data_IF_915120566691
#
_entry.id   IF_915120566691
#
_cell.length_a   1.000
_cell.length_b   1.000
_cell.length_c   1.000
_cell.angle_alpha   90.00
_cell.angle_beta   90.00
_cell.angle_gamma   90.00
#
_symmetry.space_group_name_H-M   'P 1'
#
loop_
_entity.id
_entity.type
_entity.pdbx_description
1 polymer ?
#
# COMPACT_ATOMS: atom_id res chain seq x y z
N UNK A 1 24.59 37.66 -8.57
CA UNK A 1 23.72 37.87 -9.19
C UNK A 1 23.56 36.45 -9.81
N UNK A 2 23.90 35.39 -9.16
CA UNK A 2 23.62 33.55 -9.96
C UNK A 2 22.52 33.64 -9.37
N UNK A 3 21.80 33.09 -10.61
CA UNK A 3 20.10 32.93 -11.01
C UNK A 3 19.78 31.18 -10.37
N UNK A 4 19.84 31.02 -9.08
CA UNK A 4 19.41 30.26 -8.69
C UNK A 4 18.95 28.92 -10.04
N UNK A 5 19.49 27.81 -9.97
CA UNK A 5 19.01 26.50 -10.83
C UNK A 5 17.47 25.96 -10.38
N UNK A 6 16.49 26.43 -11.30
CA UNK A 6 15.45 26.47 -11.35
C UNK A 6 15.00 24.36 -11.12
N UNK A 7 14.70 24.16 -10.17
CA UNK A 7 14.21 22.92 -9.91
C UNK A 7 13.18 22.66 -11.29
N UNK A 8 13.92 21.84 -12.15
CA UNK A 8 13.48 20.79 -13.15
C UNK A 8 12.31 20.12 -12.36
N UNK A 9 11.25 19.65 -12.00
CA UNK A 9 10.50 18.83 -11.23
C UNK A 9 10.20 17.70 -12.43
N UNK A 10 11.15 16.92 -12.22
CA UNK A 10 11.06 15.81 -13.19
C UNK A 10 9.28 15.39 -13.04
N UNK A 11 8.84 15.68 -14.61
CA UNK A 11 7.13 15.50 -14.39
C UNK A 11 6.83 13.62 -14.32
N UNK A 12 7.68 12.58 -14.33
CA UNK A 12 8.01 11.45 -14.41
C UNK A 12 8.24 10.80 -12.92
N UNK A 13 7.45 9.58 -12.43
CA UNK A 13 7.71 8.82 -11.26
C UNK A 13 8.53 7.74 -11.83
N UNK A 14 10.19 7.76 -10.88
CA UNK A 14 10.34 6.36 -11.15
C UNK A 14 10.93 6.10 -9.54
N UNK A 15 11.39 4.42 -9.85
CA UNK A 15 11.64 3.81 -8.61
C UNK A 15 12.89 4.59 -8.01
N UNK A 16 13.72 5.00 -8.77
CA UNK A 16 14.87 5.62 -8.58
C UNK A 16 14.93 6.96 -7.45
N UNK A 17 13.93 7.58 -8.28
CA UNK A 17 13.09 8.77 -7.36
C UNK A 17 12.75 8.55 -5.68
N UNK A 18 11.97 7.13 -6.33
CA UNK A 18 10.99 6.76 -5.00
C UNK A 18 12.06 6.64 -4.11
N UNK A 19 13.06 5.72 -3.60
CA UNK A 19 14.05 5.05 -3.07
C UNK A 19 14.98 6.18 -2.42
N UNK A 20 14.91 7.63 -3.09
CA UNK A 20 15.95 8.94 -2.50
C UNK A 20 14.72 9.55 -2.04
N UNK A 21 13.55 9.20 -1.95
CA UNK A 21 12.95 10.32 -1.30
C UNK A 21 12.98 10.62 0.06
N UNK A 22 12.61 11.38 0.59
CA UNK A 22 13.36 12.09 2.42
C UNK A 22 11.76 11.89 3.09
N UNK A 23 11.30 11.01 2.90
CA UNK A 23 9.98 10.52 3.62
C UNK A 23 10.90 9.62 4.81
N UNK A 24 11.81 8.38 4.56
CA UNK A 24 12.71 8.25 5.86
C UNK A 24 11.91 6.68 5.96
N UNK A 25 11.06 6.49 5.22
CA UNK A 25 10.03 5.32 5.64
C UNK A 25 9.87 4.06 4.81
N UNK A 26 10.50 4.62 3.40
CA UNK A 26 10.48 3.92 1.82
C UNK A 26 10.86 2.52 2.48
N UNK A 27 9.80 2.01 1.48
CA UNK A 27 9.64 0.17 1.13
C UNK A 27 10.12 0.34 -0.14
N UNK A 28 11.38 -1.18 -0.12
CA UNK A 28 11.82 -1.87 -1.60
C UNK A 28 10.52 -2.57 -2.20
N UNK A 29 11.15 -2.78 -3.61
CA UNK A 29 10.26 -3.67 -4.13
C UNK A 29 10.12 -5.40 -3.22
N UNK A 30 11.73 -5.39 -3.04
CA UNK A 30 12.30 -6.70 -2.69
C UNK A 30 11.60 -6.68 -1.31
N UNK A 31 11.43 -5.94 -0.57
CA UNK A 31 10.77 -5.89 0.56
C UNK A 31 9.44 -6.20 0.75
N UNK A 32 8.69 -5.58 -0.28
CA UNK A 32 7.40 -5.97 -0.91
C UNK A 32 7.06 -7.11 -1.09
N UNK A 33 7.62 -7.83 -1.70
CA UNK A 33 7.79 -9.17 -2.47
C UNK A 33 7.84 -10.06 -1.18
N UNK A 34 8.63 -10.07 0.07
CA UNK A 34 9.17 -10.54 1.10
C UNK A 34 7.75 -10.51 2.04
N UNK A 35 6.91 -9.21 2.56
CA UNK A 35 6.04 -9.15 3.43
C UNK A 35 4.65 -10.01 2.21
N UNK A 36 4.53 -9.32 1.44
CA UNK A 36 3.36 -10.58 0.20
C UNK A 36 3.40 -11.68 0.47
N UNK A 37 4.15 -12.26 0.29
CA UNK A 37 4.65 -13.86 0.25
C UNK A 37 4.55 -14.24 1.39
N UNK A 38 4.82 -14.10 2.52
CA UNK A 38 4.66 -14.02 3.93
C UNK A 38 3.09 -13.64 4.24
N UNK A 39 2.52 -12.76 3.74
CA UNK A 39 1.06 -12.68 3.99
C UNK A 39 0.38 -13.49 3.59
N UNK A 40 0.22 -13.64 2.02
CA UNK A 40 -0.43 -15.02 1.34
C UNK A 40 -0.05 -16.58 2.05
N UNK A 41 0.95 -16.96 2.35
CA UNK A 41 1.61 -18.00 2.88
C UNK A 41 0.85 -18.20 4.48
N UNK A 42 0.33 -16.90 5.20
CA UNK A 42 -0.04 -17.15 6.36
C UNK A 42 -1.69 -17.20 6.00
N UNK A 43 -2.48 -16.72 5.40
CA UNK A 43 -3.79 -16.85 4.58
C UNK A 43 -3.90 -17.95 4.19
N UNK A 44 -3.29 -18.70 3.37
CA UNK A 44 -3.43 -19.88 3.17
C UNK A 44 -3.61 -20.83 4.05
N UNK A 45 -2.48 -21.14 5.03
CA UNK A 45 -2.28 -22.21 6.33
C UNK A 45 -3.72 -21.39 7.06
N UNK A 46 -4.15 -20.45 7.08
CA UNK A 46 -5.67 -20.42 7.92
C UNK A 46 -6.29 -21.07 7.33
N UNK A 47 -7.68 -21.46 8.48
CA UNK A 47 -8.00 -22.38 8.47
C UNK A 47 -9.63 -22.12 8.74
N UNK A 48 -9.70 -20.58 9.37
CA UNK A 48 -11.30 -19.71 9.16
C UNK A 48 -12.13 -19.90 7.82
N UNK A 49 -13.23 -20.43 8.08
CA UNK A 49 -14.05 -20.75 6.70
C UNK A 49 -14.03 -19.53 6.09
N UNK A 50 -14.48 -18.28 6.39
CA UNK A 50 -14.23 -16.84 5.79
C UNK A 50 -13.19 -16.40 5.50
N UNK A 51 -11.70 -16.62 5.53
CA UNK A 51 -10.96 -15.85 5.18
C UNK A 51 -10.80 -15.38 4.40
N UNK A 52 -11.25 -16.26 2.77
CA UNK A 52 -11.33 -15.70 1.52
C UNK A 52 -12.10 -14.25 1.17
N UNK A 53 -12.89 -14.48 2.35
CA UNK A 53 -13.95 -12.78 1.51
C UNK A 53 -12.67 -11.24 2.69
N UNK A 54 -12.69 -11.80 4.15
CA UNK A 54 -11.09 -10.74 4.11
C UNK A 54 -10.23 -10.42 3.71
N UNK A 55 -9.87 -11.77 2.90
CA UNK A 55 -8.49 -11.70 1.33
C UNK A 55 -9.18 -10.82 0.23
N UNK A 56 -10.67 -11.25 0.22
CA UNK A 56 -10.75 -10.27 -1.19
C UNK A 56 -11.25 -8.54 -1.04
N UNK A 57 -11.99 -8.57 0.46
CA UNK A 57 -11.64 -7.24 0.85
C UNK A 57 -10.73 -6.37 1.07
N UNK A 58 -9.37 -7.36 1.42
CA UNK A 58 -8.10 -6.74 1.71
C UNK A 58 -8.08 -6.00 -0.08
N UNK A 59 -8.16 -7.36 -1.01
CA UNK A 59 -7.34 -6.75 -2.18
C UNK A 59 -8.45 -5.46 -3.08
N UNK A 60 -9.43 -5.06 -2.78
CA UNK A 60 -10.74 -4.40 -3.13
C UNK A 60 -9.94 -3.16 -2.51
N UNK A 61 -10.01 -3.38 -0.95
CA UNK A 61 -9.15 -1.69 -0.62
C UNK A 61 -8.31 -1.21 -0.89
N UNK A 62 -6.83 -2.65 -1.64
CA UNK A 62 -5.80 -1.88 -1.90
C UNK A 62 -6.37 -1.24 -3.19
N UNK A 63 -6.69 -1.83 -4.49
CA UNK A 63 -7.10 -1.16 -5.71
C UNK A 63 -7.75 -0.24 -5.39
N UNK A 64 -8.72 0.28 -4.75
CA UNK A 64 -9.21 1.13 -4.62
C UNK A 64 -8.71 2.23 -4.25
N UNK A 65 -7.75 2.24 -3.01
CA UNK A 65 -7.00 3.58 -2.29
C UNK A 65 -5.37 3.47 -3.78
N UNK A 66 -4.90 2.75 -4.32
CA UNK A 66 -4.39 3.11 -5.29
C UNK A 66 -4.87 3.93 -6.55
N UNK A 67 -6.00 3.74 -6.98
CA UNK A 67 -7.07 3.98 -7.61
C UNK A 67 -6.70 5.57 -7.53
N UNK A 68 -6.97 5.99 -6.53
CA UNK A 68 -7.42 7.52 -5.20
C UNK A 68 -6.15 8.30 -5.54
N UNK A 69 -4.94 7.52 -4.83
CA UNK A 69 -3.74 7.56 -4.95
C UNK A 69 -2.92 8.17 -5.92
N UNK A 70 -3.41 7.86 -7.33
CA UNK A 70 -2.66 7.77 -8.61
C UNK A 70 -3.26 8.73 -9.07
N UNK A 71 -4.28 9.30 -8.75
CA UNK A 71 -5.22 9.95 -9.48
C UNK A 71 -4.55 11.61 -9.16
N UNK A 72 -3.88 11.15 -7.97
CA UNK A 72 -3.22 13.06 -7.48
C UNK A 72 -1.87 13.31 -8.07
N UNK A 73 -1.69 12.69 -9.27
CA UNK A 73 -0.58 12.98 -9.71
C UNK A 73 -1.07 13.89 -11.09
N UNK A 74 -2.97 13.82 -11.45
CA UNK A 74 -3.70 14.30 -12.56
C UNK A 74 -4.47 15.68 -12.04
N UNK A 75 -4.48 15.34 -10.60
CA UNK A 75 -5.49 16.36 -10.00
C UNK A 75 -4.53 17.88 -9.64
N UNK A 76 -5.50 19.18 -9.70
CA UNK A 76 -4.98 20.12 -9.67
C UNK A 76 -5.51 20.36 -8.29
N UNK A 77 -5.23 21.43 -7.35
CA UNK A 77 -5.20 21.65 -5.84
C UNK A 77 -6.07 21.84 -5.44
N UNK A 78 -7.46 22.09 -5.83
CA UNK A 78 -8.68 22.15 -5.48
C UNK A 78 -8.98 20.72 -5.78
N UNK A 79 -8.69 20.18 -6.55
CA UNK A 79 -9.14 18.67 -6.93
C UNK A 79 -8.70 18.25 -5.42
N UNK A 80 -7.43 18.32 -5.33
CA UNK A 80 -6.75 17.46 -4.51
C UNK A 80 -6.95 17.67 -2.94
N UNK A 81 -7.70 19.35 -2.55
CA UNK A 81 -8.06 19.27 -0.85
C UNK A 81 -9.43 18.68 -1.56
N UNK A 82 -10.47 18.74 -2.04
CA UNK A 82 -11.62 17.63 -2.27
C UNK A 82 -11.37 16.43 -1.97
N UNK A 83 -10.38 15.98 -2.88
CA UNK A 83 -10.07 14.21 -2.53
C UNK A 83 -9.26 13.91 -1.37
N UNK A 84 -8.83 14.43 -0.55
CA UNK A 84 -7.78 14.61 0.36
C UNK A 84 -8.50 13.85 1.68
N UNK A 85 -9.49 14.07 1.86
CA UNK A 85 -10.66 13.17 2.88
C UNK A 85 -10.49 11.81 2.75
N UNK A 86 -11.10 12.12 1.57
CA UNK A 86 -11.52 10.66 0.74
C UNK A 86 -10.79 9.41 0.79
N UNK A 87 -9.68 10.14 0.31
CA UNK A 87 -7.89 9.46 0.03
C UNK A 87 -7.70 8.86 1.48
N UNK A 88 -7.84 9.88 2.69
CA UNK A 88 -7.33 9.47 4.02
C UNK A 88 -8.42 8.29 4.50
N UNK A 89 -9.51 8.27 4.24
CA UNK A 89 -10.68 7.16 4.41
C UNK A 89 -10.42 6.09 4.25
N UNK A 90 -10.31 6.19 2.31
CA UNK A 90 -9.27 4.88 1.72
C UNK A 90 -8.30 4.39 2.35
N UNK A 91 -7.50 4.69 2.54
CA UNK A 91 -5.83 4.51 3.11
C UNK A 91 -6.45 3.82 5.05
N UNK A 92 -7.40 4.86 5.76
CA UNK A 92 -7.69 4.05 6.76
C UNK A 92 -8.20 2.51 7.20
N UNK A 93 -9.24 2.51 5.50
CA UNK A 93 -9.62 0.82 4.94
C UNK A 93 -9.02 -0.19 5.35
N UNK A 94 -7.99 0.73 4.08
CA UNK A 94 -6.81 -0.66 4.25
C UNK A 94 -6.48 -0.93 5.19
N UNK A 95 -5.68 -0.23 5.96
CA UNK A 95 -4.84 -0.39 7.37
C UNK A 95 -6.00 -1.00 8.10
N UNK A 96 -6.79 -1.24 8.50
CA UNK A 96 -8.22 -2.19 9.02
C UNK A 96 -8.38 -3.24 8.32
N UNK A 97 -8.19 -3.63 6.86
CA UNK A 97 -8.17 -4.59 6.43
C UNK A 97 -7.07 -5.61 6.94
N UNK A 98 -5.89 -5.13 6.82
CA UNK A 98 -4.40 -5.48 6.85
C UNK A 98 -4.27 -5.84 8.46
N UNK A 99 -4.92 -5.27 9.24
CA UNK A 99 -5.17 -5.62 11.15
C UNK A 99 -6.06 -7.08 11.07
N UNK A 100 -7.19 -6.93 10.33
CA UNK A 100 -8.17 -7.81 10.44
C UNK A 100 -7.67 -8.97 10.01
N UNK A 101 -6.50 -9.46 8.50
CA UNK A 101 -6.11 -10.50 8.08
C UNK A 101 -4.92 -10.73 9.07
N UNK A 102 -4.48 -10.58 9.73
CA UNK A 102 -3.35 -10.07 11.00
C UNK A 102 -4.10 -11.16 12.10
N UNK A 103 -5.14 -10.71 12.67
CA UNK A 103 -5.68 -11.00 13.32
C UNK A 103 -6.83 -12.48 13.41
N UNK A 104 -7.09 -12.75 12.20
CA UNK A 104 -7.53 -14.03 12.12
C UNK A 104 -6.41 -14.74 12.04
N UNK A 105 -5.41 -14.74 11.43
CA UNK A 105 -4.24 -15.89 11.00
C UNK A 105 -3.94 -15.67 12.76
N UNK A 106 -3.64 -15.01 13.22
CA UNK A 106 -3.27 -14.85 14.95
C UNK A 106 -4.17 -15.83 15.94
N UNK A 107 -5.37 -15.37 16.02
CA UNK A 107 -6.73 -16.41 16.72
C UNK A 107 -6.49 -17.37 16.41
N UNK A 108 -5.90 -18.02 15.56
CA UNK A 108 -5.38 -19.66 14.92
C UNK A 108 -4.23 -20.16 15.33
N UNK A 109 -3.65 -19.32 15.39
CA UNK A 109 -2.10 -19.82 16.36
C UNK A 109 -1.20 -19.78 14.71
N UNK A 110 -1.75 -18.82 13.82
CA UNK A 110 -0.29 -18.95 12.72
C UNK A 110 0.21 -17.67 12.48
N UNK A 111 1.34 -17.63 11.58
CA UNK A 111 2.21 -16.35 11.87
C UNK A 111 1.65 -15.15 11.12
N UNK A 112 1.81 -13.95 11.97
CA UNK A 112 1.38 -12.92 11.59
C UNK A 112 2.18 -11.43 11.71
N UNK A 113 3.72 -11.89 11.65
CA UNK A 113 4.68 -11.41 11.62
C UNK A 113 5.21 -10.43 10.80
N UNK A 114 4.48 -10.84 9.66
CA UNK A 114 4.49 -9.82 8.19
C UNK A 114 3.94 -8.51 8.92
N UNK A 115 2.98 -8.07 9.53
CA UNK A 115 2.10 -6.89 9.91
C UNK A 115 3.15 -6.14 10.16
N UNK A 116 3.93 -6.63 11.49
CA UNK A 116 5.22 -6.31 12.27
C UNK A 116 6.06 -5.46 10.91
N UNK A 117 6.54 -6.68 10.58
CA UNK A 117 7.43 -6.18 9.21
C UNK A 117 7.10 -5.23 8.82
N UNK A 118 5.50 -4.94 8.16
CA UNK A 118 5.58 -3.77 7.29
C UNK A 118 5.61 -2.29 8.39
N UNK A 119 5.30 -2.57 9.92
CA UNK A 119 5.63 -1.55 10.67
C UNK A 119 4.03 -0.23 10.68
N UNK A 120 4.22 0.42 11.18
CA UNK A 120 2.81 1.20 11.12
C UNK A 120 3.28 2.98 10.92
N UNK A 121 4.26 2.87 9.71
CA UNK A 121 4.30 4.53 9.01
C UNK A 121 2.93 4.44 7.80
N UNK A 122 2.61 5.49 8.20
CA UNK A 122 0.88 5.26 6.92
C UNK A 122 1.31 4.80 5.82
N UNK A 123 2.68 6.05 5.27
CA UNK A 123 2.73 6.48 3.39
C UNK A 123 4.08 4.86 3.39
N UNK A 124 4.57 4.03 4.55
CA UNK A 124 4.24 2.78 3.84
C UNK A 124 3.76 1.76 3.85
N UNK A 125 2.51 1.88 4.32
CA UNK A 125 1.56 0.39 4.26
C UNK A 125 0.82 1.10 3.07
N UNK A 126 0.59 2.69 2.80
CA UNK A 126 0.37 3.16 1.31
C UNK A 126 0.81 2.86 0.04
N UNK A 127 1.97 2.85 -0.25
CA UNK A 127 3.65 2.17 -0.39
C UNK A 127 3.08 0.60 -1.00
N UNK A 128 2.97 -0.41 0.01
CA UNK A 128 2.51 -1.60 -0.01
C UNK A 128 1.44 -1.89 -0.79
N UNK A 129 -0.02 -1.18 -0.33
CA UNK A 129 -0.85 -1.27 -0.87
C UNK A 129 -1.21 -1.05 -2.34
N UNK A 130 -0.06 -0.15 -2.97
CA UNK A 130 0.33 0.15 -4.74
C UNK A 130 0.60 -0.99 -5.10
N UNK A 131 1.92 -1.70 -4.04
CA UNK A 131 2.04 -2.84 -4.64
C UNK A 131 0.94 -3.83 -4.54
N UNK A 132 0.42 -3.91 -4.18
CA UNK A 132 -0.45 -5.41 -3.84
C UNK A 132 -1.33 -4.81 -4.66
N UNK A 133 -1.90 -3.96 -5.14
CA UNK A 133 -2.36 -3.67 -6.57
C UNK A 133 -2.14 -3.78 -7.75
N UNK A 134 -0.44 -3.64 -8.13
CA UNK A 134 0.02 -3.83 -9.11
C UNK A 134 0.12 -5.35 -9.35
N UNK A 135 0.76 -6.05 -8.17
CA UNK A 135 0.82 -7.51 -8.58
C UNK A 135 -0.49 -8.50 -8.69
N UNK A 136 -1.61 -8.00 -8.12
CA UNK A 136 -2.56 -8.29 -8.24
C UNK A 136 -3.55 -8.26 -10.02
N UNK A 137 -3.05 -6.82 -10.44
CA UNK A 137 -3.62 -6.35 -11.35
C UNK A 137 -2.79 -7.21 -12.69
N UNK A 138 -1.34 -7.60 -12.47
CA UNK A 138 -0.54 -8.17 -13.33
C UNK A 138 -0.81 -9.55 -13.24
N UNK A 139 -1.71 -10.04 -12.10
CA UNK A 139 -1.83 -11.74 -12.59
C UNK A 139 -3.25 -11.78 -12.79
N UNK A 140 -3.65 -10.84 -12.81
CA UNK A 140 -5.13 -11.03 -14.04
C UNK A 140 -5.17 -10.88 -15.32
N UNK A 141 -4.70 -11.72 -16.22
CA UNK A 141 -4.36 -12.01 -17.50
C UNK A 141 -5.84 -13.11 -18.13
#
# INVERSE_FOLDING_TARGET
>A
MGVAEGDTNNIMNTYEAYLKHGAGNIITIEECMQIYSKLVESISLCKMEDKEEFWNEFIDRAARYTYIRNQWETMNTEEKMAADDGRTQAHNVVITALNTLARIVENEGGDASWRSQLGDYRKRIGDFACFVSYITGICNR
#
